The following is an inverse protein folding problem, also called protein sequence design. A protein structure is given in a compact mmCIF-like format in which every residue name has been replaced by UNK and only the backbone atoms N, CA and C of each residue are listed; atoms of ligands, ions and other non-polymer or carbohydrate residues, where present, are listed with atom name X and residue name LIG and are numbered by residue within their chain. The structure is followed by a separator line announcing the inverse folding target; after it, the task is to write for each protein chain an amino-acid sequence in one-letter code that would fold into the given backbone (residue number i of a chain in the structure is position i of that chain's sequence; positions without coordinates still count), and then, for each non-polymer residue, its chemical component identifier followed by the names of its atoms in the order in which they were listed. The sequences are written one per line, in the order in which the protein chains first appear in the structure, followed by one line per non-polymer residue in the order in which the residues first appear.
data_IF_134109547017
#
_entry.id   IF_134109547017
#
_cell.length_a   1.000
_cell.length_b   1.000
_cell.length_c   1.000
_cell.angle_alpha   90.00
_cell.angle_beta   90.00
_cell.angle_gamma   90.00
#
_symmetry.space_group_name_H-M   'P 1'
#
loop_
_entity.id
_entity.type
_entity.pdbx_description
1 polymer ?
#
# COMPACT_ATOMS: atom_id res chain seq x y z
N UNK A 1 10.58 4.69 -8.02
CA UNK A 1 9.48 4.71 -7.00
C UNK A 1 10.20 5.91 -5.84
N UNK A 2 9.94 5.70 -4.18
CA UNK A 2 10.73 7.08 -3.36
C UNK A 2 11.81 6.56 -2.70
N UNK A 3 12.88 7.77 -2.46
CA UNK A 3 14.24 7.30 -2.28
C UNK A 3 14.04 6.97 -0.62
N UNK A 4 13.00 6.98 -0.23
CA UNK A 4 13.10 7.22 1.52
C UNK A 4 12.75 5.82 1.91
N UNK A 5 13.40 5.61 2.92
CA UNK A 5 13.70 4.30 3.51
C UNK A 5 12.24 4.69 5.03
N UNK A 6 11.38 5.09 4.45
CA UNK A 6 10.64 5.60 6.27
C UNK A 6 11.09 6.04 6.85
N UNK A 7 10.40 6.71 8.22
CA UNK A 7 10.71 7.27 9.28
C UNK A 7 11.52 6.82 10.11
N UNK A 8 13.14 7.44 10.20
CA UNK A 8 13.58 7.01 11.52
C UNK A 8 13.05 7.49 13.18
N UNK A 9 12.49 7.65 13.47
CA UNK A 9 12.16 7.84 14.70
C UNK A 9 11.51 6.12 15.23
N UNK A 10 12.79 5.37 15.94
CA UNK A 10 12.46 4.39 16.88
C UNK A 10 11.41 4.36 17.58
N UNK A 11 10.90 5.27 18.75
CA UNK A 11 9.67 5.07 19.73
C UNK A 11 8.44 5.09 18.92
N UNK A 12 8.39 6.12 18.01
CA UNK A 12 7.10 5.84 17.22
C UNK A 12 6.59 5.69 16.01
N UNK A 13 7.57 5.44 15.39
CA UNK A 13 7.48 4.03 14.24
C UNK A 13 7.65 2.96 14.01
N UNK A 14 7.20 1.43 13.68
CA UNK A 14 7.53 0.48 13.31
C UNK A 14 9.02 0.74 12.43
N UNK A 15 8.92 1.71 11.50
CA UNK A 15 10.09 1.13 10.50
C UNK A 15 11.11 2.08 11.19
N UNK A 16 11.35 2.60 11.92
CA UNK A 16 12.19 3.12 12.65
C UNK A 16 12.81 2.61 13.49
N UNK A 17 11.98 1.57 14.73
CA UNK A 17 12.34 0.51 15.23
C UNK A 17 13.36 -0.89 14.27
N UNK A 18 12.22 -1.17 13.47
CA UNK A 18 13.14 -1.99 12.26
C UNK A 18 14.59 -1.91 12.15
N UNK A 19 14.74 -0.17 11.56
CA UNK A 19 16.40 0.19 11.28
C UNK A 19 17.37 -0.28 12.31
N UNK A 20 16.57 0.59 13.86
CA UNK A 20 17.39 0.03 14.76
C UNK A 20 18.23 -1.49 15.13
N UNK A 21 17.25 -2.49 14.87
CA UNK A 21 17.40 -3.80 14.89
C UNK A 21 18.29 -4.40 13.90
N UNK A 22 18.22 -4.20 12.67
CA UNK A 22 19.36 -3.89 11.34
C UNK A 22 20.35 -3.41 11.82
N UNK A 23 20.57 -2.39 12.46
CA UNK A 23 21.91 -1.73 12.59
C UNK A 23 22.33 -2.48 13.86
N UNK A 24 21.51 -3.39 15.06
CA UNK A 24 22.58 -4.28 15.98
C UNK A 24 22.82 -5.09 15.01
N UNK A 25 22.19 -5.60 14.39
CA UNK A 25 22.70 -6.63 13.89
C UNK A 25 23.65 -6.77 12.25
N UNK A 26 24.37 -5.07 12.28
CA UNK A 26 25.28 -5.29 11.14
C UNK A 26 24.74 -5.21 9.93
N UNK A 27 23.39 -4.80 9.31
CA UNK A 27 23.02 -4.14 8.12
C UNK A 27 23.91 -3.24 7.13
N UNK A 28 24.47 -4.24 6.08
CA UNK A 28 24.94 -3.44 5.02
C UNK A 28 23.88 -2.81 4.43
N UNK A 29 22.71 -2.92 4.46
CA UNK A 29 21.73 -1.95 3.87
C UNK A 29 21.80 -0.60 4.19
N UNK A 30 21.29 -0.49 5.84
CA UNK A 30 21.61 0.47 6.78
C UNK A 30 23.21 1.17 6.96
N UNK A 31 24.09 0.32 7.14
CA UNK A 31 25.27 1.27 6.60
C UNK A 31 25.40 2.17 5.14
N UNK A 32 25.29 1.35 4.17
CA UNK A 32 24.54 2.23 2.54
C UNK A 32 24.27 2.94 2.80
N UNK A 33 22.61 3.24 3.41
CA UNK A 33 21.79 4.40 3.95
C UNK A 33 22.48 5.77 4.57
N UNK A 34 23.13 5.30 5.45
CA UNK A 34 23.39 6.46 6.43
C UNK A 34 24.90 7.43 5.75
N UNK A 35 25.66 6.38 4.82
CA UNK A 35 26.89 6.76 3.94
C UNK A 35 26.11 7.42 2.68
N UNK A 36 25.07 7.09 2.49
CA UNK A 36 24.29 7.97 0.97
C UNK A 36 23.41 9.15 1.59
N UNK A 37 22.95 9.24 2.60
CA UNK A 37 22.30 10.22 3.58
C UNK A 37 21.75 11.62 3.19
N UNK A 38 20.75 11.74 2.99
CA UNK A 38 20.16 13.27 2.46
C UNK A 38 19.06 13.50 3.21
N UNK A 39 18.70 14.93 3.34
CA UNK A 39 17.64 15.36 4.24
C UNK A 39 16.32 15.30 3.61
N UNK A 40 15.60 14.44 4.53
CA UNK A 40 14.14 14.19 4.47
C UNK A 40 13.22 14.20 5.58
N UNK A 41 13.45 15.39 6.41
CA UNK A 41 12.62 15.98 7.43
C UNK A 41 11.87 14.73 8.17
N UNK A 42 12.55 13.82 9.10
CA UNK A 42 12.44 12.88 9.37
C UNK A 42 12.36 11.40 9.46
N UNK A 43 12.64 11.15 8.08
CA UNK A 43 12.71 9.44 7.18
C UNK A 43 14.51 9.99 7.04
N UNK A 44 14.62 8.76 6.95
CA UNK A 44 16.08 7.94 6.02
C UNK A 44 15.56 8.58 4.96
N UNK A 45 16.38 9.01 3.91
CA UNK A 45 16.28 8.83 2.89
C UNK A 45 17.79 9.13 1.78
N UNK A 46 17.88 8.73 0.95
CA UNK A 46 19.37 8.32 0.43
C UNK A 46 19.27 8.64 -0.86
N UNK A 47 20.48 8.87 -1.29
CA UNK A 47 21.10 9.35 -2.58
C UNK A 47 20.82 8.04 -3.62
N UNK A 48 20.22 7.74 -4.31
CA UNK A 48 20.11 6.54 -5.01
C UNK A 48 21.05 5.77 -5.46
N UNK A 49 22.26 6.30 -6.22
CA UNK A 49 23.37 6.23 -7.04
C UNK A 49 24.28 6.05 -5.72
N UNK A 50 24.38 6.77 -4.80
CA UNK A 50 25.49 5.98 -4.23
C UNK A 50 25.22 5.12 -3.02
N UNK A 51 23.70 5.03 -2.79
CA UNK A 51 23.26 4.05 -2.16
C UNK A 51 23.74 2.15 -2.41
N UNK A 52 23.14 2.57 -3.84
CA UNK A 52 23.37 0.99 -4.65
C UNK A 52 24.88 0.99 -4.76
N UNK A 53 25.57 1.88 -5.21
CA UNK A 53 27.12 1.77 -5.71
C UNK A 53 27.65 1.07 -4.33
N UNK A 54 27.44 1.74 -2.64
CA UNK A 54 28.12 1.12 -1.67
C UNK A 54 27.80 -0.64 -1.61
N UNK A 55 26.39 -0.85 -1.22
CA UNK A 55 26.23 -2.06 -1.49
C UNK A 55 26.84 -2.91 -2.62
N UNK A 56 26.74 -2.35 -3.64
CA UNK A 56 27.55 -3.51 -4.66
C UNK A 56 29.00 -3.38 -5.05
N UNK A 57 29.61 -2.70 -3.88
CA UNK A 57 30.57 -2.62 -3.64
C UNK A 57 31.39 -3.55 -2.89
N UNK A 58 30.56 -3.33 -1.14
CA UNK A 58 30.36 -4.04 -0.22
C UNK A 58 30.21 -6.04 -0.67
N UNK A 59 29.42 -6.25 -1.45
CA UNK A 59 29.06 -7.29 -1.82
C UNK A 59 30.44 -7.69 -2.72
N UNK A 60 30.61 -7.22 -3.53
CA UNK A 60 31.90 -7.90 -4.92
C UNK A 60 32.98 -7.85 -4.42
N UNK A 61 33.12 -6.79 -3.17
CA UNK A 61 34.95 -7.17 -2.21
C UNK A 61 35.07 -8.01 -1.28
N UNK A 62 33.77 -8.74 -1.23
CA UNK A 62 33.68 -9.57 0.11
C UNK A 62 33.94 -11.06 -0.56
N UNK A 63 35.28 -11.70 0.16
CA UNK A 63 35.87 -12.97 -0.25
C UNK A 63 35.00 -13.78 0.10
N UNK A 64 33.96 -14.15 0.90
CA UNK A 64 33.01 -14.85 1.28
C UNK A 64 31.91 -15.27 -0.28
N UNK A 65 31.67 -13.90 -0.64
CA UNK A 65 30.77 -13.80 -1.83
C UNK A 65 31.28 -13.99 -2.89
N UNK A 66 31.05 -14.90 -3.79
CA UNK A 66 30.99 -15.01 -5.38
C UNK A 66 29.67 -14.24 -6.21
N UNK A 67 30.06 -13.19 -7.00
CA UNK A 67 28.99 -12.95 -7.77
C UNK A 67 29.25 -13.30 -9.39
N UNK A 68 28.12 -13.87 -9.55
CA UNK A 68 27.59 -14.50 -10.74
C UNK A 68 26.62 -13.73 -11.47
N UNK A 69 26.87 -12.80 -12.80
CA UNK A 69 26.00 -12.33 -13.26
C UNK A 69 25.04 -12.48 -14.64
N UNK A 70 24.36 -13.63 -14.41
CA UNK A 70 23.24 -14.88 -15.33
C UNK A 70 21.91 -14.33 -15.03
N UNK A 71 21.27 -14.98 -15.65
CA UNK A 71 19.78 -15.33 -15.58
C UNK A 71 19.99 -16.50 -14.76
N UNK A 72 19.37 -17.18 -13.54
CA UNK A 72 18.74 -17.75 -12.94
C UNK A 72 17.79 -18.53 -13.57
N UNK A 73 17.30 -19.58 -13.97
CA UNK A 73 16.07 -19.73 -14.74
C UNK A 73 15.77 -21.12 -13.82
N UNK A 74 16.37 -21.82 -12.79
CA UNK A 74 15.70 -23.05 -12.56
C UNK A 74 16.36 -22.72 -10.42
N UNK A 75 15.56 -23.41 -9.83
CA UNK A 75 15.93 -23.00 -8.05
C UNK A 75 17.21 -24.42 -8.45
N UNK A 76 18.80 -23.72 -7.27
CA UNK A 76 19.78 -24.66 -7.44
C UNK A 76 19.08 -25.53 -6.39
N UNK A 77 20.19 -26.76 -6.73
CA UNK A 77 20.16 -27.97 -5.74
C UNK A 77 20.86 -27.28 -4.36
N UNK A 78 20.14 -28.14 -2.92
CA UNK A 78 20.87 -27.43 -1.81
C UNK A 78 19.83 -26.48 -1.15
N UNK A 79 20.68 -25.46 0.04
CA UNK A 79 20.58 -24.36 0.72
C UNK A 79 20.49 -23.00 -0.11
N UNK A 80 19.34 -22.84 -0.44
CA UNK A 80 18.88 -22.09 -1.54
C UNK A 80 17.81 -20.33 -0.90
N UNK A 81 18.30 -19.26 -1.08
CA UNK A 81 17.51 -18.18 -0.57
C UNK A 81 16.87 -17.69 -1.76
N UNK A 82 15.75 -17.26 -2.12
CA UNK A 82 15.28 -16.90 -3.62
C UNK A 82 15.18 -15.16 -2.79
N UNK A 83 15.70 -14.55 -3.95
CA UNK A 83 15.29 -13.39 -3.27
C UNK A 83 15.23 -12.27 -4.84
N UNK A 84 14.60 -12.70 -5.97
CA UNK A 84 14.35 -12.08 -7.33
C UNK A 84 13.54 -10.83 -6.98
N UNK A 85 12.94 -10.31 -6.22
CA UNK A 85 12.35 -9.12 -6.33
C UNK A 85 10.27 -9.37 -6.71
N UNK A 86 9.78 -8.16 -6.96
CA UNK A 86 8.46 -8.13 -7.32
C UNK A 86 8.29 -8.43 -8.66
N UNK A 87 9.42 -8.76 -9.42
CA UNK A 87 9.30 -9.15 -11.14
C UNK A 87 10.40 -10.11 -11.51
N UNK A 88 10.43 -11.30 -11.15
CA UNK A 88 10.72 -12.54 -11.34
C UNK A 88 10.42 -13.09 -12.40
N UNK A 89 11.75 -13.78 -13.27
CA UNK A 89 11.22 -13.52 -14.67
C UNK A 89 10.50 -15.21 -14.42
N UNK A 90 9.95 -15.56 -15.71
CA UNK A 90 8.98 -16.95 -16.23
C UNK A 90 9.76 -17.96 -15.62
N UNK A 91 11.08 -18.07 -16.54
CA UNK A 91 11.35 -19.11 -16.00
C UNK A 91 11.90 -19.96 -14.68
N UNK A 92 12.23 -18.85 -14.46
CA UNK A 92 12.19 -19.44 -12.57
C UNK A 92 11.04 -19.20 -11.75
N UNK A 93 10.04 -18.46 -12.10
CA UNK A 93 8.82 -18.36 -11.27
C UNK A 93 7.87 -19.87 -11.96
N UNK A 94 8.21 -20.37 -13.34
CA UNK A 94 7.17 -21.82 -13.49
C UNK A 94 8.16 -22.58 -12.29
N UNK A 95 9.43 -22.66 -12.48
CA UNK A 95 10.26 -23.60 -11.67
C UNK A 95 9.69 -23.88 -10.19
N UNK A 96 9.87 -22.72 -9.47
CA UNK A 96 8.89 -22.23 -8.45
C UNK A 96 7.96 -22.55 -7.94
N UNK A 97 6.99 -22.44 -8.71
CA UNK A 97 5.80 -22.93 -9.26
C UNK A 97 5.77 -24.44 -8.78
N UNK A 98 6.36 -24.69 -9.35
CA UNK A 98 6.45 -26.78 -9.45
C UNK A 98 6.88 -27.23 -8.66
N UNK A 99 7.90 -26.52 -7.79
CA UNK A 99 8.28 -26.99 -6.38
C UNK A 99 7.59 -26.57 -5.27
N UNK A 100 6.70 -25.31 -5.18
CA UNK A 100 5.89 -24.87 -4.37
C UNK A 100 4.04 -26.08 -4.45
N UNK A 101 4.01 -26.47 -5.77
CA UNK A 101 2.71 -26.79 -5.94
C UNK A 101 1.73 -26.05 -6.41
N UNK A 102 1.80 -24.72 -6.96
CA UNK A 102 1.26 -23.61 -7.35
C UNK A 102 2.22 -21.92 -7.05
N UNK A 103 1.28 -21.06 -7.67
CA UNK A 103 1.57 -19.65 -7.48
C UNK A 103 1.14 -19.20 -6.21
N UNK A 104 1.63 -17.57 -5.56
CA UNK A 104 1.51 -16.85 -5.34
C UNK A 104 1.14 -15.45 -5.55
N UNK A 105 0.13 -14.58 -5.86
CA UNK A 105 0.23 -13.34 -6.25
C UNK A 105 -0.39 -12.38 -5.46
N UNK A 106 0.75 -11.29 -4.78
CA UNK A 106 0.61 -10.44 -4.27
C UNK A 106 0.32 -8.87 -4.77
N UNK A 107 -1.26 -8.92 -4.82
CA UNK A 107 -1.94 -7.86 -5.32
C UNK A 107 -2.15 -6.58 -4.91
N UNK A 108 -1.30 -5.46 -4.70
CA UNK A 108 -1.08 -4.28 -4.05
C UNK A 108 -2.72 -3.28 -4.28
N UNK A 109 -3.40 -3.33 -3.24
CA UNK A 109 -4.82 -2.90 -3.32
C UNK A 109 -4.17 -1.61 -2.83
N UNK A 110 -4.39 -0.47 -3.50
CA UNK A 110 -3.98 0.91 -2.87
C UNK A 110 -4.87 1.64 -3.24
N UNK A 111 -5.83 2.32 -1.70
CA UNK A 111 -7.06 3.24 -2.02
C UNK A 111 -6.38 4.82 -1.84
N UNK A 112 -6.86 5.50 -2.59
CA UNK A 112 -6.23 7.05 -3.18
C UNK A 112 -6.35 7.75 -1.63
N UNK A 113 -5.16 8.53 -1.36
CA UNK A 113 -4.91 9.40 -0.08
C UNK A 113 -5.07 10.62 -0.46
N UNK A 114 -5.40 11.30 0.84
CA UNK A 114 -5.78 12.71 0.33
C UNK A 114 -5.34 13.50 1.26
N UNK A 115 -4.78 15.09 1.18
CA UNK A 115 -4.14 15.67 2.17
C UNK A 115 -5.03 16.42 3.02
N UNK A 116 -5.10 16.63 4.38
CA UNK A 116 -6.10 17.21 5.55
C UNK A 116 -6.54 18.17 5.18
N UNK A 117 -5.97 19.04 4.55
CA UNK A 117 -6.23 20.34 3.99
C UNK A 117 -7.08 20.68 3.16
N UNK A 118 -6.98 19.27 2.21
CA UNK A 118 -7.84 19.77 1.31
C UNK A 118 -9.32 19.40 1.38
N UNK A 119 -9.44 18.89 2.51
CA UNK A 119 -11.04 18.18 2.96
C UNK A 119 -11.47 19.20 3.66
N UNK A 120 -12.77 19.38 2.80
CA UNK A 120 -13.71 20.91 3.15
C UNK A 120 -14.93 20.00 4.70
N UNK A 121 -14.12 20.42 6.02
CA UNK A 121 -14.96 20.16 7.05
C UNK A 121 -16.53 20.07 7.04
N UNK A 122 -16.48 21.84 6.90
CA UNK A 122 -17.96 21.86 7.11
C UNK A 122 -19.27 20.82 6.13
N UNK A 123 -18.58 19.88 5.04
CA UNK A 123 -19.47 19.22 4.70
C UNK A 123 -19.54 17.79 5.41
N UNK A 124 -18.39 17.53 6.49
CA UNK A 124 -17.64 16.17 6.71
C UNK A 124 -17.98 16.19 8.34
N UNK A 125 -18.35 14.81 8.98
CA UNK A 125 -17.96 15.05 10.85
C UNK A 125 -17.46 13.36 10.71
N UNK A 126 -16.32 13.89 12.20
CA UNK A 126 -16.11 12.96 12.62
C UNK A 126 -16.90 11.83 13.38
N UNK A 127 -16.34 10.57 13.50
CA UNK A 127 -16.96 9.66 14.25
C UNK A 127 -17.16 8.36 13.60
N UNK A 128 -17.17 7.06 14.63
CA UNK A 128 -16.84 6.10 14.60
C UNK A 128 -18.39 4.91 14.71
N UNK A 129 -18.62 4.01 13.87
CA UNK A 129 -19.68 3.30 14.02
C UNK A 129 -20.20 2.65 15.35
N UNK A 130 -21.57 3.21 15.93
CA UNK A 130 -22.12 2.86 16.75
C UNK A 130 -20.85 3.46 17.81
N UNK A 131 -20.67 4.55 17.69
CA UNK A 131 -20.06 5.62 18.74
C UNK A 131 -19.05 4.44 19.49
N UNK A 132 -18.54 3.78 19.08
CA UNK A 132 -17.38 2.72 20.15
C UNK A 132 -15.64 2.85 19.84
N UNK A 133 -15.68 4.13 19.30
CA UNK A 133 -14.02 4.71 18.96
C UNK A 133 -14.07 6.16 19.41
N UNK A 134 -12.56 6.98 19.07
CA UNK A 134 -12.18 7.86 19.73
C UNK A 134 -11.96 8.80 18.14
N UNK A 135 -12.83 9.00 17.40
CA UNK A 135 -12.66 10.11 16.17
C UNK A 135 -11.70 9.89 15.13
N UNK A 136 -11.82 8.86 14.97
CA UNK A 136 -10.21 8.18 13.96
C UNK A 136 -10.68 8.20 12.62
N UNK A 137 -12.04 8.37 11.92
CA UNK A 137 -12.69 8.56 10.92
C UNK A 137 -13.56 9.73 10.66
N UNK A 138 -12.63 10.58 9.50
CA UNK A 138 -13.66 11.58 9.13
C UNK A 138 -14.89 10.97 8.10
N UNK A 139 -16.10 10.75 8.28
CA UNK A 139 -17.08 10.70 7.38
C UNK A 139 -17.73 11.83 6.54
N UNK A 140 -17.49 11.50 5.11
CA UNK A 140 -18.19 12.31 4.03
C UNK A 140 -19.61 11.74 3.79
N UNK A 141 -20.48 12.05 4.25
CA UNK A 141 -21.97 11.51 3.58
C UNK A 141 -22.17 12.01 2.30
N UNK A 142 -23.25 11.23 1.21
CA UNK A 142 -23.74 11.07 0.44
C UNK A 142 -25.54 11.30 0.88
N UNK A 143 -26.23 12.38 -0.32
CA UNK A 143 -27.43 11.88 -0.66
C UNK A 143 -27.41 10.82 -1.67
N UNK A 144 -28.70 10.49 -2.18
CA UNK A 144 -28.68 9.51 -3.21
C UNK A 144 -28.58 10.03 -4.16
N UNK A 145 -28.61 10.69 -4.72
CA UNK A 145 -28.28 11.55 -5.94
C UNK A 145 -26.81 11.80 -6.61
N UNK A 146 -26.27 12.50 -5.39
CA UNK A 146 -25.04 12.32 -5.47
C UNK A 146 -24.07 11.02 -5.41
N UNK A 147 -24.83 10.00 -4.42
CA UNK A 147 -24.40 8.51 -4.52
C UNK A 147 -24.60 8.07 -5.95
N UNK A 148 -25.94 8.20 -6.72
CA UNK A 148 -25.91 7.91 -7.53
C UNK A 148 -24.97 8.64 -8.99
N UNK A 149 -24.91 9.64 -8.63
CA UNK A 149 -24.04 10.38 -9.20
C UNK A 149 -22.89 10.27 -10.11
N UNK A 150 -22.18 9.55 -8.44
CA UNK A 150 -20.83 9.23 -8.53
C UNK A 150 -20.61 7.77 -8.47
N UNK A 151 -21.76 6.61 -8.58
CA UNK A 151 -21.32 5.94 -8.82
C UNK A 151 -21.30 5.51 -10.49
N UNK A 152 -22.80 6.71 -11.29
CA UNK A 152 -22.52 6.41 -12.81
C UNK A 152 -21.09 6.90 -13.33
N UNK A 153 -20.48 8.05 -12.75
CA UNK A 153 -19.20 8.59 -13.42
C UNK A 153 -18.12 7.49 -12.70
N UNK A 154 -17.73 6.31 -11.84
CA UNK A 154 -16.88 5.48 -11.46
C UNK A 154 -17.20 4.89 -12.57
N UNK A 155 -18.45 4.13 -12.59
CA UNK A 155 -17.91 2.58 -13.92
C UNK A 155 -18.09 3.70 -15.26
N UNK A 156 -18.17 5.04 -15.41
CA UNK A 156 -17.87 4.69 -17.02
C UNK A 156 -16.23 6.03 -16.89
N UNK A 157 -15.24 5.65 -15.35
CA UNK A 157 -13.96 6.39 -15.55
C UNK A 157 -12.86 5.04 -16.32
N UNK A 158 -12.13 6.05 -16.56
CA UNK A 158 -11.05 5.36 -17.51
C UNK A 158 -10.20 4.30 -16.99
N UNK A 159 -9.98 3.45 -17.20
CA UNK A 159 -9.23 2.48 -16.21
C UNK A 159 -8.00 1.88 -17.09
N UNK A 160 -6.89 1.18 -16.40
CA UNK A 160 -5.59 1.07 -16.86
C UNK A 160 -5.48 -0.48 -17.58
N UNK A 161 -5.46 -0.40 -18.70
CA UNK A 161 -5.73 -2.08 -19.20
C UNK A 161 -4.24 -2.75 -18.68
N UNK A 162 -5.12 -3.81 -17.66
CA UNK A 162 -3.66 -4.43 -17.20
C UNK A 162 -3.25 -5.22 -17.76
N UNK A 163 -1.82 -5.97 -17.80
CA UNK A 163 -1.16 -6.53 -18.68
C UNK A 163 -1.96 -7.94 -18.43
N UNK A 164 -1.65 -9.12 -19.62
CA UNK A 164 -1.98 -10.08 -19.61
C UNK A 164 -2.41 -10.87 -18.48
N UNK A 165 -0.92 -11.16 -17.70
CA UNK A 165 -0.80 -11.85 -16.34
C UNK A 165 -1.18 -11.15 -15.50
N UNK A 166 -1.80 -9.67 -15.19
CA UNK A 166 -2.82 -9.11 -14.32
C UNK A 166 -4.02 -9.37 -14.42
N UNK A 167 -4.47 -9.71 -15.62
CA UNK A 167 -5.85 -9.74 -16.15
C UNK A 167 -6.08 -11.51 -16.24
N UNK A 168 -6.38 -11.84 -14.82
CA UNK A 168 -7.48 -12.73 -14.66
C UNK A 168 -7.06 -12.72 -12.96
N UNK A 169 -8.80 -13.34 -12.61
CA UNK A 169 -9.52 -13.69 -11.53
C UNK A 169 -9.39 -12.37 -10.44
N UNK A 170 -10.77 -11.19 -10.16
CA UNK A 170 -10.55 -10.48 -9.59
C UNK A 170 -10.38 -11.08 -8.19
N UNK A 171 -9.69 -10.77 -7.66
CA UNK A 171 -9.77 -11.12 -6.07
C UNK A 171 -11.07 -11.17 -5.20
N UNK A 172 -12.05 -11.16 -5.58
CA UNK A 172 -13.16 -11.49 -5.08
C UNK A 172 -13.06 -10.58 -3.14
N UNK A 173 -11.74 -11.00 -2.60
CA UNK A 173 -11.87 -10.63 -1.08
C UNK A 173 -11.16 -8.78 -0.78
N UNK A 174 -10.66 -8.37 -1.88
CA UNK A 174 -10.33 -7.04 -2.28
C UNK A 174 -10.97 -7.04 -3.70
N UNK A 175 -11.09 -6.27 -3.84
CA UNK A 175 -11.99 -6.03 -5.59
C UNK A 175 -11.79 -4.72 -6.03
N UNK A 176 -11.21 -4.05 -6.99
CA UNK A 176 -11.04 -2.32 -7.45
C UNK A 176 -12.80 -1.63 -7.28
N UNK A 177 -13.55 -0.56 -6.66
CA UNK A 177 -14.07 0.23 -6.26
C UNK A 177 -14.76 0.02 -7.44
N UNK A 178 -14.13 0.42 -8.63
CA UNK A 178 -14.94 0.29 -9.63
C UNK A 178 -15.84 -1.23 -10.71
N UNK A 179 -15.21 -1.97 -10.08
CA UNK A 179 -15.61 -3.24 -10.08
C UNK A 179 -16.55 -3.79 -9.64
N UNK A 180 -16.53 -3.45 -8.29
CA UNK A 180 -18.02 -3.69 -7.64
C UNK A 180 -19.10 -2.74 -7.66
N UNK A 181 -18.61 -1.14 -8.42
CA UNK A 181 -19.80 -0.35 -8.41
C UNK A 181 -20.74 -1.07 -9.84
N UNK A 182 -19.85 -1.73 -11.04
CA UNK A 182 -20.05 -2.58 -12.23
C UNK A 182 -20.86 -3.52 -12.19
N UNK A 183 -21.38 -4.05 -10.78
CA UNK A 183 -21.81 -5.80 -10.06
C UNK A 183 -22.94 -5.33 -9.83
N UNK A 184 -23.41 -3.48 -9.48
CA UNK A 184 -24.75 -3.20 -8.72
C UNK A 184 -24.77 -2.18 -8.45
N UNK A 185 -25.73 -1.48 -8.50
CA UNK A 185 -25.70 0.53 -8.31
C UNK A 185 -25.72 1.09 -6.83
N UNK A 186 -26.09 -0.36 -6.22
CA UNK A 186 -26.27 -0.49 -4.56
C UNK A 186 -25.04 -0.76 -3.79
N UNK A 187 -24.28 -1.97 -4.52
CA UNK A 187 -23.24 -2.55 -4.04
C UNK A 187 -22.44 -1.99 -2.71
N UNK A 188 -21.85 -0.45 -3.65
CA UNK A 188 -21.21 0.01 -2.84
C UNK A 188 -21.38 0.46 -1.38
N UNK A 189 -23.13 1.14 -1.40
CA UNK A 189 -24.08 1.06 -0.48
C UNK A 189 -23.76 0.00 0.72
N UNK A 190 -23.63 -1.04 0.47
CA UNK A 190 -24.01 -2.40 1.04
C UNK A 190 -22.29 -3.05 1.78
N UNK A 191 -21.34 -2.28 1.01
CA UNK A 191 -19.92 -2.28 1.62
C UNK A 191 -19.18 -1.28 1.74
N UNK A 192 -18.20 -0.84 1.48
CA UNK A 192 -17.61 0.53 1.70
C UNK A 192 -18.01 1.96 1.87
N UNK A 193 -19.27 2.46 1.44
CA UNK A 193 -20.34 2.94 1.29
C UNK A 193 -20.86 3.11 1.85
N UNK A 194 -20.72 2.25 2.90
CA UNK A 194 -22.35 1.55 4.11
C UNK A 194 -22.61 2.49 5.42
N UNK A 195 -23.72 3.11 5.23
CA UNK A 195 -24.21 4.15 6.21
C UNK A 195 -24.41 3.84 7.78
N UNK A 196 -24.58 2.51 7.90
CA UNK A 196 -24.73 1.77 8.83
C UNK A 196 -24.43 1.88 10.65
N UNK A 197 -24.26 2.22 11.30
CA UNK A 197 -24.01 2.42 12.65
C UNK A 197 -23.66 3.91 12.86
N UNK A 198 -23.44 4.80 11.86
CA UNK A 198 -22.64 5.97 11.71
C UNK A 198 -23.72 7.27 11.85
N UNK A 199 -24.13 8.44 12.61
CA UNK A 199 -24.77 9.17 13.02
C UNK A 199 -23.82 10.66 13.17
N UNK A 200 -24.37 12.15 12.54
CA UNK A 200 -23.66 12.88 13.14
C UNK A 200 -24.31 13.15 14.22
N UNK A 201 -23.39 14.38 15.03
CA UNK A 201 -24.14 14.97 16.21
C UNK A 201 -25.57 15.40 16.35
N UNK A 202 -26.35 15.53 14.97
CA UNK A 202 -27.92 15.72 14.98
C UNK A 202 -28.67 14.54 15.14
N UNK A 203 -27.72 13.50 15.22
CA UNK A 203 -28.61 12.02 14.89
C UNK A 203 -29.02 11.76 13.39
N UNK A 204 -28.66 12.52 12.53
CA UNK A 204 -29.49 12.36 10.70
C UNK A 204 -28.71 11.11 10.10
N UNK A 205 -29.45 10.18 9.50
CA UNK A 205 -29.17 8.70 8.89
C UNK A 205 -28.92 9.44 7.31
N UNK A 206 -27.75 8.94 6.98
CA UNK A 206 -27.47 9.43 5.26
C UNK A 206 -27.41 8.08 4.32
N UNK A 207 -27.78 7.90 2.91
CA UNK A 207 -28.12 7.44 2.30
C UNK A 207 -26.45 6.23 1.68
N UNK A 208 -25.75 7.16 1.78
CA UNK A 208 -24.06 6.85 1.71
C UNK A 208 -23.48 7.26 2.30
N UNK A 209 -22.14 6.88 2.93
CA UNK A 209 -20.97 7.69 3.74
C UNK A 209 -19.28 7.26 3.02
N UNK A 210 -18.98 7.75 3.04
CA UNK A 210 -17.35 7.85 2.54
C UNK A 210 -16.83 7.82 3.48
N UNK A 211 -16.02 7.38 4.09
CA UNK A 211 -15.19 7.30 5.32
C UNK A 211 -13.79 7.39 4.69
N UNK A 212 -12.91 8.46 5.38
CA UNK A 212 -11.45 8.58 5.05
C UNK A 212 -10.76 7.98 6.94
N UNK A 213 -9.70 7.44 7.07
CA UNK A 213 -8.75 6.76 7.62
C UNK A 213 -7.66 7.96 7.88
N UNK A 214 -7.17 8.07 9.03
CA UNK A 214 -5.83 9.31 8.99
C UNK A 214 -4.75 7.68 9.33
N UNK A 215 -3.61 8.62 8.12
CA UNK A 215 -2.69 7.46 7.49
C UNK A 215 -1.68 8.28 8.27
N UNK A 216 -1.08 8.85 9.06
CA UNK A 216 -0.20 9.40 9.61
C UNK A 216 -0.21 9.77 10.85
N UNK A 217 0.73 9.14 11.77
CA UNK A 217 0.35 9.86 13.41
C UNK A 217 -0.32 11.67 13.35
N UNK A 218 0.40 12.77 12.58
CA UNK A 218 0.20 14.09 12.74
C UNK A 218 -0.94 14.09 12.01
N UNK A 219 -1.81 12.83 11.24
CA UNK A 219 -2.88 13.46 10.87
C UNK A 219 -3.21 14.08 9.86
N UNK A 220 -2.06 14.49 8.87
CA UNK A 220 -2.00 15.29 7.81
C UNK A 220 -2.65 14.69 6.62
N UNK A 221 -2.77 12.94 5.90
CA UNK A 221 -2.97 12.08 5.29
C UNK A 221 -3.95 11.92 5.59
N UNK A 222 -5.08 11.44 4.76
CA UNK A 222 -6.56 10.43 5.21
C UNK A 222 -6.51 9.35 3.78
N UNK A 223 -6.88 8.08 4.02
CA UNK A 223 -6.87 7.45 3.19
C UNK A 223 -8.35 7.05 3.15
N UNK A 224 -8.98 6.62 1.79
CA UNK A 224 -10.03 6.21 1.57
C UNK A 224 -10.39 5.18 1.48
N UNK A 225 -11.63 4.52 2.74
CA UNK A 225 -11.33 3.43 3.33
C UNK A 225 -11.98 2.31 2.38
N UNK A 226 -11.70 1.77 1.71
CA UNK A 226 -12.11 0.40 0.80
C UNK A 226 -12.63 0.99 -0.64
N UNK A 227 -11.60 1.99 -1.04
CA UNK A 227 -11.34 2.44 -2.22
C UNK A 227 -10.17 1.64 -3.29
N UNK A 228 -9.23 0.78 -2.95
CA UNK A 228 -8.83 0.46 -3.53
C UNK A 228 -8.86 0.03 -5.37
N UNK A 229 -8.55 0.62 -6.45
CA UNK A 229 -8.69 1.31 -7.78
C UNK A 229 -7.48 0.77 -8.51
#
# INVERSE_FOLDING_TARGET
CSNSLKSNDIYGNACGLLKEEMRVFGSVMLDAAENSKVPAGGALAVEREAFARYITRRIKENENITVICEEVTSVPDGWTIIATGPLTSDALAEDIRGICGGGLYFYDASAPIVSRESIDFTKCFYGDRYGKGGDDYINCPLNKEEYESFVDALICADKVILHDFEKREIFEGCMPVEVMAARGKDSLRFAMLKPVGLKDKDGNKYYAVLQLRKENAEGTAYNLVGFQT
#
